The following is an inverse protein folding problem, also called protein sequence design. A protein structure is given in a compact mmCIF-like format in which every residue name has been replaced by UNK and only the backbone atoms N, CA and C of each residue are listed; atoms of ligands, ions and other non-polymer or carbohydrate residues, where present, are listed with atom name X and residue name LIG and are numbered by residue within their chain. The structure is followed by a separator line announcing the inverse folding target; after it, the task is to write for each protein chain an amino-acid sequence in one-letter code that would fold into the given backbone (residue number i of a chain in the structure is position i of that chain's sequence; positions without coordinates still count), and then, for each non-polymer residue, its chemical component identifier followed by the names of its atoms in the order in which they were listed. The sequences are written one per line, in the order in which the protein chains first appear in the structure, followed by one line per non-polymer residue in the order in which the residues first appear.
data_IF_909035972298
#
_entry.id   IF_909035972298
#
_cell.length_a   1.000
_cell.length_b   1.000
_cell.length_c   1.000
_cell.angle_alpha   90.00
_cell.angle_beta   90.00
_cell.angle_gamma   90.00
#
_symmetry.space_group_name_H-M   'P 1'
#
loop_
_entity.id
_entity.type
_entity.pdbx_description
1 polymer ?
#
# COMPACT_ATOMS: atom_id res chain seq x y z
N UNK A 1 -17.81 -5.31 29.43
CA UNK A 1 -17.21 -4.77 28.99
C UNK A 1 -16.61 -5.39 27.89
N UNK A 2 -16.91 -6.06 26.75
CA UNK A 2 -16.01 -6.58 25.93
C UNK A 2 -14.97 -5.78 25.00
N UNK A 3 -13.46 -5.88 25.54
CA UNK A 3 -12.39 -5.25 24.95
C UNK A 3 -12.09 -6.31 23.50
N UNK A 4 -12.76 -6.26 22.47
CA UNK A 4 -12.71 -6.34 21.17
C UNK A 4 -11.34 -5.89 21.07
N UNK A 5 -10.16 -6.77 21.33
CA UNK A 5 -8.80 -6.51 20.37
C UNK A 5 -9.05 -6.00 19.08
N UNK A 6 -9.06 -4.76 18.40
CA UNK A 6 -8.88 -4.03 17.35
C UNK A 6 -7.11 -4.64 16.58
N UNK A 7 -7.22 -5.73 16.76
CA UNK A 7 -6.01 -6.53 16.19
C UNK A 7 -5.87 -5.98 14.37
N UNK A 8 -5.74 -5.25 14.06
CA UNK A 8 -5.63 -5.12 13.08
C UNK A 8 -4.22 -4.57 12.72
N UNK A 9 -3.48 -6.29 11.99
CA UNK A 9 -2.15 -5.53 11.52
C UNK A 9 -1.83 -4.73 10.64
N UNK A 10 -0.80 -3.93 10.67
CA UNK A 10 -0.55 -3.21 9.69
C UNK A 10 0.63 -3.54 9.29
N UNK A 11 1.09 -3.81 7.63
CA UNK A 11 2.17 -3.47 7.46
C UNK A 11 2.62 -2.44 6.63
N UNK A 12 3.67 -1.86 6.33
CA UNK A 12 4.29 -0.85 5.77
C UNK A 12 5.25 -1.22 4.80
N UNK A 13 5.23 -1.20 3.45
CA UNK A 13 6.57 -1.57 2.59
C UNK A 13 6.84 -0.17 1.52
N UNK A 14 8.32 -0.01 2.09
CA UNK A 14 9.37 0.86 1.82
C UNK A 14 9.61 0.68 0.31
N UNK A 15 9.61 0.95 -0.77
CA UNK A 15 10.00 0.61 -2.20
C UNK A 15 10.61 1.74 -3.32
N UNK A 16 11.26 1.41 -3.84
CA UNK A 16 11.27 2.19 -5.23
C UNK A 16 11.57 1.47 -6.22
N UNK A 17 10.84 2.19 -7.23
CA UNK A 17 10.34 1.53 -8.76
C UNK A 17 10.06 2.85 -9.91
N UNK A 18 10.83 2.26 -10.84
CA UNK A 18 10.45 2.49 -11.93
C UNK A 18 9.57 2.71 -12.49
N UNK A 19 8.36 3.78 -13.51
CA UNK A 19 7.24 3.56 -14.75
C UNK A 19 7.87 3.71 -15.45
N UNK A 20 7.68 2.91 -16.79
CA UNK A 20 7.60 2.98 -18.34
C UNK A 20 6.48 4.04 -18.70
N UNK A 21 6.57 4.26 -20.22
CA UNK A 21 5.74 5.47 -21.07
C UNK A 21 3.87 5.00 -20.56
N UNK A 22 3.95 3.79 -20.17
CA UNK A 22 2.64 3.52 -20.01
C UNK A 22 1.81 3.97 -18.44
N UNK A 23 2.96 4.71 -17.73
CA UNK A 23 2.37 4.75 -16.11
C UNK A 23 1.14 5.64 -16.34
N UNK A 24 0.81 6.50 -17.32
CA UNK A 24 0.31 7.87 -16.98
C UNK A 24 -1.28 7.44 -16.78
N UNK A 25 -2.12 6.31 -16.45
CA UNK A 25 -3.18 5.87 -17.25
C UNK A 25 -4.10 5.65 -15.60
N UNK A 26 -3.32 5.64 -14.76
CA UNK A 26 -3.91 5.29 -13.57
C UNK A 26 -2.96 5.84 -11.85
N UNK A 27 -2.83 6.58 -11.76
CA UNK A 27 -1.88 7.82 -10.81
C UNK A 27 -0.78 7.63 -10.98
N UNK A 28 0.11 7.13 -11.67
CA UNK A 28 2.28 7.25 -11.46
C UNK A 28 2.12 8.05 -12.60
N UNK A 29 2.93 8.65 -12.51
CA UNK A 29 3.82 9.61 -13.71
C UNK A 29 4.62 8.68 -14.78
N UNK A 30 4.42 8.91 -16.34
CA UNK A 30 5.46 7.97 -16.66
C UNK A 30 6.82 8.42 -16.99
N UNK A 31 7.63 6.94 -17.33
CA UNK A 31 8.92 8.04 -17.20
C UNK A 31 9.89 8.23 -15.95
N UNK A 32 9.24 7.79 -14.85
CA UNK A 32 9.32 8.45 -13.56
C UNK A 32 9.97 7.56 -12.42
N UNK A 33 10.77 8.19 -11.79
CA UNK A 33 11.20 6.94 -10.61
C UNK A 33 10.61 7.59 -9.08
N UNK A 34 9.90 6.20 -8.56
CA UNK A 34 9.14 6.70 -7.27
C UNK A 34 10.27 6.40 -6.12
N UNK A 35 10.98 7.17 -5.13
CA UNK A 35 11.67 6.64 -4.68
C UNK A 35 10.58 6.31 -2.84
N UNK A 36 10.94 5.93 -1.98
CA UNK A 36 10.79 5.85 -1.32
C UNK A 36 9.09 5.82 -0.63
N UNK A 37 8.55 5.26 -1.38
CA UNK A 37 7.38 5.15 -1.81
C UNK A 37 6.44 4.17 -1.06
N UNK A 38 5.43 4.05 0.12
CA UNK A 38 5.08 3.58 1.09
C UNK A 38 3.71 2.76 0.07
N UNK A 39 3.42 1.75 0.87
CA UNK A 39 2.09 1.23 0.77
C UNK A 39 2.11 0.36 2.07
N UNK A 40 0.63 0.73 1.98
CA UNK A 40 0.26 0.72 3.24
C UNK A 40 -0.97 -0.26 3.24
N UNK A 41 -0.73 -1.74 3.88
CA UNK A 41 -2.12 -2.75 3.82
C UNK A 41 -2.08 -3.23 5.22
N UNK A 42 -3.38 -3.74 5.11
CA UNK A 42 -3.94 -3.89 6.50
C UNK A 42 -4.27 -5.35 5.91
N UNK A 43 -4.27 -6.47 6.97
CA UNK A 43 -5.39 -7.67 7.01
C UNK A 43 -7.00 -7.58 7.09
N UNK A 44 -7.12 -8.03 6.01
CA UNK A 44 -8.24 -8.44 6.09
C UNK A 44 -9.39 -8.88 7.43
N UNK A 45 -10.32 -8.84 7.72
CA UNK A 45 -10.96 -9.17 9.11
C UNK A 45 -11.18 -10.86 9.24
N UNK A 46 -11.19 -11.55 8.32
CA UNK A 46 -10.99 -12.80 8.17
C UNK A 46 -9.14 -13.76 8.13
N UNK A 47 -8.88 -12.82 8.33
CA UNK A 47 -7.12 -12.74 8.33
C UNK A 47 -6.63 -13.32 7.33
N UNK A 48 -7.52 -13.61 6.28
CA UNK A 48 -6.74 -14.50 4.86
C UNK A 48 -6.06 -13.63 4.01
N UNK A 49 -5.96 -12.41 3.65
CA UNK A 49 -5.78 -11.65 2.79
C UNK A 49 -5.42 -10.38 3.33
N UNK A 50 -4.60 -9.24 2.35
CA UNK A 50 -4.27 -8.30 2.78
C UNK A 50 -4.58 -6.94 1.56
N UNK A 51 -5.35 -6.20 2.33
CA UNK A 51 -6.03 -5.14 1.22
C UNK A 51 -4.97 -3.71 1.46
N UNK A 52 -4.88 -3.03 0.29
CA UNK A 52 -4.00 -1.78 0.06
C UNK A 52 -4.61 -0.52 0.71
N UNK A 53 -5.01 0.25 1.48
CA UNK A 53 -5.70 0.89 2.04
C UNK A 53 -5.29 2.88 2.06
N UNK A 54 -3.88 2.47 1.66
CA UNK A 54 -3.15 3.73 1.37
C UNK A 54 -1.58 3.63 0.03
N UNK A 55 -1.35 4.39 -0.19
CA UNK A 55 -0.16 4.91 -0.97
C UNK A 55 0.11 6.13 -1.26
N UNK A 56 1.85 6.69 -1.18
CA UNK A 56 1.90 7.22 -1.11
C UNK A 56 3.11 7.72 -0.88
N UNK A 57 4.35 9.08 -0.41
CA UNK A 57 4.73 9.92 0.45
C UNK A 57 4.51 9.90 1.73
#
# INVERSE_FOLDING_TARGET
MDWKENNQELIVVLLTFDTDEKGGDGGFNPNATYTNWQWHLVKTKDKKNWEIISWGY
#
